data_IF_233068925411
#
_entry.id   IF_233068925411
#
_cell.length_a   1.000
_cell.length_b   1.000
_cell.length_c   1.000
_cell.angle_alpha   90.00
_cell.angle_beta   90.00
_cell.angle_gamma   90.00
#
_symmetry.space_group_name_H-M   'P 1'
#
loop_
_entity.id
_entity.type
_entity.pdbx_description
1 polymer ?
#
# COMPACT_ATOMS: atom_id res chain seq x y z
N UNK A 1 19.46 24.94 2.54
CA UNK A 1 18.81 24.47 3.93
C UNK A 1 17.23 24.05 4.26
N UNK A 2 16.79 22.85 4.60
CA UNK A 2 15.66 22.98 4.72
C UNK A 2 14.90 23.33 6.19
N UNK A 3 13.74 24.71 5.53
CA UNK A 3 13.09 25.83 6.89
C UNK A 3 12.31 24.42 7.48
N UNK A 4 11.86 24.96 8.62
CA UNK A 4 11.21 23.93 9.45
C UNK A 4 9.68 23.95 8.54
N UNK A 5 9.12 25.10 7.88
CA UNK A 5 8.01 24.84 7.22
C UNK A 5 7.93 24.03 6.35
N UNK A 6 9.22 23.96 5.40
CA UNK A 6 9.19 23.01 4.16
C UNK A 6 9.67 21.77 4.94
N UNK A 7 9.79 21.26 6.02
CA UNK A 7 10.31 20.09 6.75
C UNK A 7 8.30 19.39 6.95
N UNK A 8 7.54 20.29 7.85
CA UNK A 8 6.33 19.93 7.92
C UNK A 8 5.14 19.40 6.49
N UNK A 9 5.83 20.58 5.73
CA UNK A 9 5.04 20.06 3.96
C UNK A 9 5.07 18.96 4.07
N UNK A 10 6.38 18.36 3.78
CA UNK A 10 6.95 17.40 3.43
C UNK A 10 6.11 16.23 4.14
N UNK A 11 6.61 16.11 5.57
CA UNK A 11 5.43 15.49 6.42
C UNK A 11 4.31 15.13 5.98
N UNK A 12 3.27 15.88 5.75
CA UNK A 12 2.03 16.51 5.35
C UNK A 12 1.67 15.24 3.85
N UNK A 13 2.43 16.01 2.96
CA UNK A 13 2.79 14.80 1.75
C UNK A 13 3.30 13.49 2.02
N UNK A 14 3.89 13.23 2.37
CA UNK A 14 4.12 11.93 3.09
C UNK A 14 3.40 11.05 3.83
N UNK A 15 2.07 11.79 4.66
CA UNK A 15 0.90 10.95 5.49
C UNK A 15 0.19 10.96 4.63
N UNK A 16 -0.28 12.26 3.50
CA UNK A 16 -1.61 11.68 2.66
C UNK A 16 -1.11 10.49 1.53
N UNK A 17 0.58 10.06 1.21
CA UNK A 17 0.89 9.40 0.22
C UNK A 17 0.52 8.08 1.05
N UNK A 18 0.61 7.67 2.13
CA UNK A 18 0.41 6.83 3.17
C UNK A 18 -0.86 6.52 3.47
N UNK A 19 -1.71 7.38 3.56
CA UNK A 19 -2.92 7.03 3.20
C UNK A 19 -3.93 6.47 2.21
N UNK A 20 -2.70 6.92 1.30
CA UNK A 20 -3.26 6.63 -0.40
C UNK A 20 -2.74 5.16 -0.75
N UNK A 21 -1.72 5.01 -0.05
CA UNK A 21 -1.17 3.56 -0.15
C UNK A 21 -2.27 2.37 0.46
N UNK A 22 -2.31 2.84 1.66
CA UNK A 22 -3.73 1.86 2.57
C UNK A 22 -4.53 1.77 2.07
N UNK A 23 -5.07 2.80 1.15
CA UNK A 23 -6.47 2.56 0.48
C UNK A 23 -6.92 1.40 -0.55
N UNK A 24 -5.07 1.82 -1.32
CA UNK A 24 -5.17 0.84 -2.50
C UNK A 24 -4.90 -0.50 -2.11
N UNK A 25 -4.32 -0.39 -0.74
CA UNK A 25 -4.03 -2.07 -0.16
C UNK A 25 -5.46 -2.65 0.45
N UNK A 26 -6.39 -2.13 0.52
CA UNK A 26 -7.76 -2.21 1.13
C UNK A 26 -8.23 -2.55 0.08
N UNK A 27 -8.66 -2.01 -1.20
CA UNK A 27 -9.20 -2.23 -2.62
C UNK A 27 -8.62 -3.40 -3.19
N UNK A 28 -7.06 -3.26 -3.31
CA UNK A 28 -6.94 -4.67 -3.77
C UNK A 28 -6.52 -6.44 -2.86
N UNK A 29 -7.06 -5.83 -1.63
CA UNK A 29 -7.68 -7.20 -0.54
C UNK A 29 -8.69 -7.50 -0.52
N UNK A 30 -9.69 -6.39 -1.25
CA UNK A 30 -10.95 -7.03 -1.50
C UNK A 30 -11.01 -7.20 -2.76
N UNK A 31 -10.67 -7.12 -3.71
CA UNK A 31 -10.95 -7.70 -4.95
C UNK A 31 -10.04 -9.21 -5.11
N UNK A 32 -9.01 -9.46 -4.15
CA UNK A 32 -8.58 -11.05 -4.08
C UNK A 32 -9.75 -11.96 -3.35
N UNK A 33 -10.48 -11.33 -1.96
CA UNK A 33 -11.52 -11.98 -1.24
C UNK A 33 -12.82 -11.86 -2.30
N UNK A 34 -13.03 -11.33 -3.17
CA UNK A 34 -14.11 -10.87 -4.13
C UNK A 34 -14.03 -12.34 -5.79
N UNK A 35 -12.64 -12.02 -5.93
CA UNK A 35 -12.67 -13.21 -7.08
C UNK A 35 -12.14 -14.39 -5.84
N UNK A 36 -12.07 -14.75 -4.80
CA UNK A 36 -12.03 -16.26 -3.96
C UNK A 36 -13.44 -16.87 -3.87
N UNK A 37 -14.01 -15.58 -3.72
CA UNK A 37 -15.97 -15.86 -3.59
C UNK A 37 -16.37 -16.78 -4.57
N UNK A 38 -16.02 -15.97 -5.98
CA UNK A 38 -16.60 -16.56 -7.41
C UNK A 38 -16.18 -17.77 -7.31
N UNK A 39 -14.84 -18.24 -7.22
CA UNK A 39 -14.04 -19.34 -7.38
C UNK A 39 -14.92 -20.28 -6.59
N UNK A 40 -15.09 -19.89 -5.20
CA UNK A 40 -15.98 -20.56 -4.50
C UNK A 40 -17.54 -21.17 -5.26
N UNK A 41 -18.10 -20.08 -5.42
CA UNK A 41 -19.40 -20.04 -5.70
C UNK A 41 -19.42 -21.52 -7.02
N UNK A 42 -18.41 -20.90 -8.16
CA UNK A 42 -18.62 -21.71 -9.49
C UNK A 42 -18.34 -23.07 -8.89
N UNK A 43 -17.40 -23.42 -7.97
CA UNK A 43 -16.74 -24.92 -7.89
C UNK A 43 -18.36 -25.70 -7.10
N UNK A 44 -18.87 -24.78 -6.45
CA UNK A 44 -20.00 -25.08 -5.36
C UNK A 44 -21.07 -25.92 -6.48
N UNK A 45 -21.36 -24.37 -7.42
CA UNK A 45 -22.30 -25.22 -8.89
C UNK A 45 -21.48 -26.28 -9.21
N UNK A 46 -20.39 -26.81 -9.99
CA UNK A 46 -19.86 -27.39 -10.18
C UNK A 46 -20.16 -28.51 -9.73
N UNK A 47 -19.69 -29.01 -8.09
CA UNK A 47 -20.17 -29.96 -7.54
C UNK A 47 -21.41 -30.30 -7.01
N UNK A 48 -22.51 -29.79 -7.07
CA UNK A 48 -23.98 -29.64 -7.03
C UNK A 48 -24.68 -30.03 -8.19
N UNK A 49 -24.12 -29.55 -9.49
CA UNK A 49 -24.87 -29.96 -10.78
C UNK A 49 -24.48 -31.44 -11.12
N UNK A 50 -22.58 -31.89 -10.85
CA UNK A 50 -22.23 -33.04 -10.94
C UNK A 50 -23.10 -33.66 -10.04
N UNK A 51 -23.55 -33.96 -9.01
CA UNK A 51 -24.18 -34.67 -8.10
C UNK A 51 -25.54 -35.05 -8.91
N UNK A 52 -26.05 -34.02 -9.53
CA UNK A 52 -27.17 -34.07 -10.44
C UNK A 52 -27.33 -35.18 -10.90
N UNK A 53 -26.32 -34.68 -12.35
CA UNK A 53 -25.76 -35.64 -13.42
C UNK A 53 -25.51 -36.95 -13.01
N UNK A 54 -24.64 -37.31 -11.96
CA UNK A 54 -24.65 -38.45 -11.89
C UNK A 54 -25.75 -39.21 -10.82
N UNK A 55 -26.66 -38.50 -10.32
CA UNK A 55 -27.99 -39.40 -9.88
C UNK A 55 -28.57 -39.41 -11.56
N UNK A 56 -29.23 -38.50 -12.67
CA UNK A 56 -29.49 -38.53 -14.04
C UNK A 56 -28.84 -40.25 -14.29
N UNK A 57 -27.56 -40.47 -14.63
CA UNK A 57 -26.88 -41.36 -14.96
C UNK A 57 -27.34 -42.74 -14.61
N UNK A 58 -27.98 -42.60 -13.54
CA UNK A 58 -28.05 -44.05 -12.76
C UNK A 58 -29.96 -44.89 -12.90
N UNK A 59 -30.83 -43.57 -13.89
CA UNK A 59 -32.06 -43.59 -14.56
C UNK A 59 -31.59 -44.92 -15.50
N UNK A 60 -32.51 -45.91 -15.84
CA UNK A 60 -32.53 -46.78 -16.35
C UNK A 60 -32.71 -46.44 -17.64
N UNK A 61 -31.53 -47.00 -18.99
CA UNK A 61 -31.89 -46.14 -20.43
C UNK A 61 -33.68 -46.34 -20.86
N UNK A 62 -34.24 -47.16 -20.57
CA UNK A 62 -35.74 -47.01 -20.93
C UNK A 62 -36.67 -46.33 -20.33
N UNK A 63 -36.10 -45.36 -18.93
CA UNK A 63 -36.61 -44.38 -18.44
C UNK A 63 -36.11 -43.20 -18.33
N UNK A 64 -35.41 -42.84 -19.45
CA UNK A 64 -34.67 -41.92 -19.66
C UNK A 64 -35.68 -41.45 -20.82
N UNK A 65 -36.76 -40.30 -20.71
CA UNK A 65 -37.85 -39.42 -21.56
C UNK A 65 -36.87 -38.44 -22.34
N UNK A 66 -37.35 -37.73 -22.58
CA UNK A 66 -37.41 -36.44 -23.23
C UNK A 66 -37.09 -35.45 -21.73
N UNK A 67 -37.29 -35.28 -20.79
CA UNK A 67 -37.49 -34.85 -19.51
C UNK A 67 -36.48 -34.97 -19.11
N UNK A 68 -35.87 -36.08 -19.06
CA UNK A 68 -34.47 -36.53 -18.68
C UNK A 68 -33.27 -35.85 -19.06
N UNK A 69 -33.19 -35.94 -20.75
CA UNK A 69 -32.72 -35.36 -21.74
C UNK A 69 -32.25 -33.90 -21.67
N UNK A 70 -33.12 -33.05 -21.27
CA UNK A 70 -33.59 -31.91 -21.01
C UNK A 70 -32.80 -31.23 -19.56
N UNK A 71 -33.04 -31.70 -18.46
CA UNK A 71 -32.62 -31.93 -17.18
C UNK A 71 -31.15 -32.26 -17.06
N UNK A 72 -30.73 -32.99 -18.00
CA UNK A 72 -29.35 -33.61 -17.92
C UNK A 72 -28.40 -32.75 -18.47
N UNK A 73 -28.98 -31.84 -19.48
CA UNK A 73 -28.35 -31.07 -20.81
C UNK A 73 -28.08 -29.95 -19.70
N UNK A 74 -29.48 -29.29 -19.30
CA UNK A 74 -29.44 -28.36 -18.22
C UNK A 74 -28.66 -28.62 -17.34
N UNK A 75 -28.09 -29.15 -16.50
CA UNK A 75 -27.22 -29.44 -15.51
C UNK A 75 -25.95 -29.70 -16.41
N UNK A 76 -25.52 -30.26 -17.04
CA UNK A 76 -24.22 -29.93 -17.86
C UNK A 76 -23.98 -28.54 -18.61
N UNK A 77 -24.67 -27.38 -18.71
CA UNK A 77 -24.98 -26.33 -19.48
C UNK A 77 -24.40 -25.56 -17.94
N UNK A 78 -24.74 -25.89 -17.14
CA UNK A 78 -24.58 -25.05 -15.53
C UNK A 78 -23.17 -25.37 -15.67
N UNK A 79 -22.87 -26.39 -15.39
CA UNK A 79 -21.40 -27.01 -15.03
C UNK A 79 -20.41 -26.42 -16.05
N UNK A 80 -20.65 -26.14 -17.28
CA UNK A 80 -19.94 -25.73 -18.48
C UNK A 80 -19.80 -24.27 -18.14
N UNK A 81 -20.97 -23.60 -18.11
CA UNK A 81 -20.68 -22.16 -17.09
C UNK A 81 -19.92 -21.45 -16.10
N UNK A 82 -20.24 -22.69 -15.19
CA UNK A 82 -19.36 -22.36 -13.67
C UNK A 82 -18.12 -22.70 -13.99
N UNK A 83 -17.35 -23.53 -14.78
CA UNK A 83 -16.09 -23.84 -15.12
C UNK A 83 -15.40 -22.87 -15.48
N UNK A 84 -16.24 -21.91 -16.29
CA UNK A 84 -15.59 -20.51 -17.16
C UNK A 84 -15.45 -19.72 -16.20
N UNK A 85 -16.21 -19.45 -15.69
CA UNK A 85 -15.98 -18.90 -14.02
C UNK A 85 -14.91 -18.49 -13.26
N UNK A 86 -15.08 -20.07 -13.61
CA UNK A 86 -14.52 -20.48 -12.11
C UNK A 86 -12.77 -19.72 -12.73
N UNK A 87 -12.43 -20.16 -14.04
CA UNK A 87 -11.18 -20.35 -14.69
C UNK A 87 -10.58 -18.67 -15.20
N UNK A 88 -11.82 -18.29 -15.33
CA UNK A 88 -11.95 -16.34 -15.70
C UNK A 88 -11.41 -16.00 -14.31
N UNK A 89 -12.39 -16.33 -13.14
CA UNK A 89 -12.06 -15.46 -11.63
C UNK A 89 -10.42 -16.15 -10.72
N UNK A 90 -10.09 -17.40 -11.36
CA UNK A 90 -8.45 -17.58 -11.30
C UNK A 90 -7.87 -16.67 -11.73
N UNK A 91 -7.97 -16.57 -13.04
CA UNK A 91 -6.57 -15.50 -13.48
C UNK A 91 -6.90 -14.01 -12.93
N UNK A 92 -8.25 -13.73 -12.74
CA UNK A 92 -8.36 -12.46 -12.03
C UNK A 92 -7.82 -12.79 -10.30
N UNK A 93 -7.44 -13.53 -9.99
CA UNK A 93 -7.40 -13.60 -8.20
C UNK A 93 -5.64 -13.61 -8.70
N UNK A 94 -5.34 -14.53 -9.65
CA UNK A 94 -3.82 -13.93 -9.28
C UNK A 94 -3.25 -12.66 -9.80
N UNK A 95 -3.75 -11.87 -10.74
CA UNK A 95 -3.92 -10.66 -10.85
C UNK A 95 -4.38 -9.62 -9.41
N UNK A 96 -5.10 -9.76 -9.04
CA UNK A 96 -5.28 -9.38 -7.87
C UNK A 96 -4.76 -9.64 -6.32
N UNK A 97 -3.69 -10.91 -6.38
CA UNK A 97 -2.61 -11.03 -5.61
C UNK A 97 -1.71 -10.49 -5.66
N UNK A 98 -1.23 -10.27 -6.94
CA UNK A 98 0.04 -9.48 -7.31
C UNK A 98 -0.41 -7.93 -7.00
N UNK A 99 -0.97 -7.50 -7.48
CA UNK A 99 -1.57 -5.86 -6.91
C UNK A 99 -1.59 -5.87 -5.66
N UNK A 100 -2.51 -6.98 -4.61
CA UNK A 100 -2.18 -6.72 -3.31
C UNK A 100 -0.73 -6.61 -2.94
N UNK A 101 0.42 -7.58 -3.39
CA UNK A 101 1.55 -7.75 -2.97
C UNK A 101 2.62 -6.26 -2.78
N UNK A 102 1.80 -5.68 -4.24
CA UNK A 102 2.15 -4.56 -5.22
C UNK A 102 2.28 -3.26 -4.19
N UNK A 103 0.82 -3.27 -3.37
CA UNK A 103 0.39 -2.49 -2.79
C UNK A 103 0.72 -2.46 -1.24
N UNK A 104 1.00 -3.51 -0.51
CA UNK A 104 1.52 -4.06 0.49
C UNK A 104 2.93 -3.14 0.55
N UNK A 105 3.95 -3.63 -0.61
CA UNK A 105 5.26 -2.86 -0.43
C UNK A 105 4.85 -1.53 -0.66
N UNK A 106 3.72 -1.28 -1.16
CA UNK A 106 3.65 0.36 -1.71
C UNK A 106 3.45 1.23 -0.30
N UNK A 107 2.88 0.64 0.24
CA UNK A 107 2.38 0.99 2.38
C UNK A 107 3.57 0.47 2.78
N UNK A 108 4.13 -0.16 3.03
CA UNK A 108 5.45 0.20 3.75
C UNK A 108 6.36 0.89 3.45
N UNK A 109 6.88 1.19 1.98
CA UNK A 109 7.60 2.42 1.69
C UNK A 109 7.31 3.60 2.03
N UNK A 110 5.74 3.64 1.91
CA UNK A 110 4.94 5.47 2.17
C UNK A 110 5.28 5.19 3.80
N UNK A 111 4.99 4.48 4.63
CA UNK A 111 5.07 4.41 6.34
C UNK A 111 6.60 4.45 6.26
N UNK A 112 7.27 4.02 5.66
CA UNK A 112 8.91 4.54 6.06
C UNK A 112 9.30 5.68 5.80
N UNK A 113 8.74 6.95 4.38
CA UNK A 113 9.04 7.79 4.28
C UNK A 113 8.38 8.90 5.70
N UNK A 114 6.89 8.23 5.88
CA UNK A 114 6.51 9.43 7.08
C UNK A 114 7.62 9.01 8.26
N UNK A 115 7.84 7.96 8.61
CA UNK A 115 9.29 7.91 9.71
C UNK A 115 10.02 9.31 9.52
N UNK A 116 10.74 8.87 8.17
CA UNK A 116 12.16 9.22 7.70
C UNK A 116 11.75 10.90 8.16
N UNK A 117 10.65 11.33 6.78
CA UNK A 117 9.67 12.93 7.26
C UNK A 117 9.69 13.46 8.35
N UNK A 118 9.41 12.70 9.54
CA UNK A 118 9.35 13.00 10.66
C UNK A 118 10.28 13.00 11.51
N UNK A 119 11.49 12.14 11.57
CA UNK A 119 12.64 12.49 11.63
C UNK A 119 13.24 13.81 11.46
N UNK A 120 13.26 14.06 9.89
CA UNK A 120 14.03 15.16 9.60
C UNK A 120 13.28 16.56 10.23
N UNK A 121 11.62 16.25 10.56
CA UNK A 121 11.25 17.62 10.96
C UNK A 121 11.28 17.32 12.52
N UNK A 122 12.12 16.58 13.23
CA UNK A 122 12.66 16.76 14.42
C UNK A 122 13.72 17.37 14.77
N UNK A 123 14.95 17.17 14.03
CA UNK A 123 15.96 17.83 13.57
C UNK A 123 16.02 19.28 12.97
N UNK A 124 15.22 19.74 12.36
CA UNK A 124 14.98 20.84 12.44
C UNK A 124 14.51 21.73 13.05
N UNK A 125 13.27 21.00 14.20
CA UNK A 125 12.76 21.64 15.26
C UNK A 125 14.39 21.95 16.43
N UNK A 126 15.02 20.60 16.60
CA UNK A 126 16.42 20.95 17.41
C UNK A 126 16.94 21.83 17.50
N UNK A 127 17.60 22.46 15.79
CA UNK A 127 17.95 23.11 15.06
C UNK A 127 17.83 24.76 15.34
N UNK A 128 16.10 24.51 15.23
CA UNK A 128 15.68 26.07 15.85
C UNK A 128 15.61 26.14 17.06
N UNK A 129 15.88 25.65 18.12
CA UNK A 129 15.73 25.31 19.54
C UNK A 129 17.04 25.90 19.88
N UNK A 130 18.28 25.27 19.48
CA UNK A 130 19.61 25.36 19.72
C UNK A 130 19.72 26.50 20.35
N UNK A 131 20.50 26.84 21.12
CA UNK A 131 21.34 28.33 21.65
C UNK A 131 21.59 29.16 20.88
N UNK A 132 21.70 30.24 21.46
CA UNK A 132 21.95 31.25 20.26
C UNK A 132 23.69 31.30 20.26
N UNK A 133 24.38 31.13 18.86
CA UNK A 133 25.81 31.11 18.98
C UNK A 133 26.50 31.76 20.04
N UNK A 134 27.54 31.76 20.42
CA UNK A 134 27.81 32.30 21.34
C UNK A 134 28.52 34.16 20.89
N UNK A 135 28.20 35.17 21.18
CA UNK A 135 28.16 36.61 20.39
C UNK A 135 29.64 36.30 20.69
N UNK A 136 30.51 36.32 19.71
CA UNK A 136 32.01 36.57 20.28
C UNK A 136 32.11 38.19 20.16
N UNK A 137 32.16 37.87 21.82
CA UNK A 137 32.12 39.37 22.28
C UNK A 137 33.34 40.48 21.99
N UNK A 138 33.48 41.21 20.85
CA UNK A 138 34.14 42.12 20.69
C UNK A 138 34.57 42.87 21.85
N UNK A 139 35.81 42.38 22.55
CA UNK A 139 36.40 42.73 23.53
C UNK A 139 37.55 43.59 22.53
N UNK A 140 38.01 44.30 21.79
CA UNK A 140 39.10 45.32 21.44
C UNK A 140 39.88 46.03 22.51
N UNK A 141 40.06 45.26 23.24
CA UNK A 141 41.36 45.92 24.31
C UNK A 141 42.05 47.09 23.67
N UNK A 142 41.93 48.25 23.73
CA UNK A 142 42.88 49.29 23.46
C UNK A 142 44.01 49.06 24.50
N UNK A 143 45.40 48.20 23.99
CA UNK A 143 46.59 47.98 25.09
C UNK A 143 47.46 49.65 24.18
N UNK A 144 47.37 50.65 25.17
CA UNK A 144 47.74 52.17 24.37
C UNK A 144 49.36 51.50 24.96
N UNK A 145 50.41 51.43 24.04
CA UNK A 145 51.91 50.82 24.25
C UNK A 145 52.27 52.06 24.38
N UNK A 146 53.25 51.95 25.98
CA UNK A 146 54.52 53.09 25.84
C UNK A 146 55.25 53.30 24.64
N UNK A 147 55.43 54.20 24.37
CA UNK A 147 56.95 54.85 23.68
C UNK A 147 57.33 56.07 24.40
N UNK A 148 57.76 55.91 24.99
CA UNK A 148 59.27 57.42 25.41
C UNK A 148 60.38 57.13 24.64
N UNK A 149 61.03 58.85 24.71
CA UNK A 149 61.78 59.15 24.50
C UNK A 149 61.95 60.41 23.17
N UNK A 150 61.83 61.36 23.01
CA UNK A 150 63.18 62.20 22.49
C UNK A 150 63.07 63.65 22.29
N UNK A 151 63.05 64.43 23.17
CA UNK A 151 64.22 65.88 23.03
C UNK A 151 63.47 66.72 23.02
N UNK A 152 63.61 68.05 23.47
CA UNK A 152 64.45 69.25 22.93
C UNK A 152 64.36 70.25 24.30
N UNK A 153 65.40 70.61 24.72
CA UNK A 153 66.33 71.86 24.89
C UNK A 153 65.12 73.38 24.54
N UNK A 154 65.60 73.89 25.84
CA UNK A 154 66.01 75.46 25.70
C UNK A 154 66.70 75.16 27.40
#
# INVERSE_FOLDING_TARGET
MTSLASAWERLNIAKENAAAAAERLIRATRAVQDAESHIARAQNTIQSQGARVRGLEQVPPGRRDPRWREERAHCQGDINAACRTRDEFRRRLAEAQRAQAGARHAKANAEQAVSDRQLELQRAQQRASGPPAPHRGGHGGQSRGHHGGSRRHY
#
